data_IF_897269256270
#
_entry.id   IF_897269256270
#
_cell.length_a   1.000
_cell.length_b   1.000
_cell.length_c   1.000
_cell.angle_alpha   90.00
_cell.angle_beta   90.00
_cell.angle_gamma   90.00
#
_symmetry.space_group_name_H-M   'P 1'
#
loop_
_entity.id
_entity.type
_entity.pdbx_description
1 polymer ?
#
# COMPACT_ATOMS: atom_id res chain seq x y z
N UNK A 1 -8.21 3.02 11.88
CA UNK A 1 -7.75 1.82 11.98
C UNK A 1 -6.70 0.63 12.58
N UNK A 2 -6.08 0.42 13.48
CA UNK A 2 -4.93 -0.53 13.25
C UNK A 2 -4.84 -2.09 13.80
N UNK A 3 -4.29 -3.48 12.95
CA UNK A 3 -4.61 -4.07 13.12
C UNK A 3 -3.15 -4.85 13.02
N UNK A 4 -2.40 -6.25 13.53
CA UNK A 4 -1.62 -6.86 13.78
C UNK A 4 -1.85 -8.20 13.35
N UNK A 5 -0.78 -8.67 12.11
CA UNK A 5 -1.17 -10.15 11.53
C UNK A 5 -1.32 -11.24 12.76
N UNK A 6 -0.78 -11.36 13.82
CA UNK A 6 -1.10 -12.34 15.17
C UNK A 6 -1.84 -12.23 15.80
N UNK A 7 -2.61 -10.96 16.07
CA UNK A 7 -3.97 -10.66 16.50
C UNK A 7 -4.77 -10.69 15.46
N UNK A 8 -5.04 -11.38 14.65
CA UNK A 8 -6.10 -12.26 13.40
C UNK A 8 -6.28 -13.41 13.56
N UNK A 9 -7.15 -13.77 13.52
CA UNK A 9 -6.96 -15.34 13.32
C UNK A 9 -7.05 -15.60 11.88
N UNK A 10 -5.94 -16.69 11.32
CA UNK A 10 -5.48 -17.53 10.58
C UNK A 10 -6.73 -18.21 10.03
N UNK A 11 -7.48 -18.33 8.42
CA UNK A 11 -8.14 -19.47 8.39
C UNK A 11 -7.46 -19.96 7.17
N UNK A 12 -7.77 -21.52 7.41
CA UNK A 12 -7.12 -22.06 6.10
C UNK A 12 -8.32 -22.01 4.83
N UNK A 13 -7.98 -21.06 3.51
CA UNK A 13 -9.12 -21.14 2.65
C UNK A 13 -9.14 -22.01 1.37
N UNK A 14 -7.93 -22.68 1.03
CA UNK A 14 -7.56 -23.68 0.23
C UNK A 14 -6.56 -24.82 0.83
N UNK A 15 -6.58 -26.07 0.23
CA UNK A 15 -5.57 -26.71 0.67
C UNK A 15 -3.72 -25.98 0.36
N UNK A 16 -3.31 -25.53 1.55
CA UNK A 16 -1.86 -25.23 2.21
C UNK A 16 -1.71 -23.65 1.58
N UNK A 17 -3.22 -22.99 1.92
CA UNK A 17 -3.06 -21.56 1.84
C UNK A 17 -4.02 -21.37 3.21
N UNK A 18 -3.87 -20.15 3.48
CA UNK A 18 -4.10 -19.50 4.82
C UNK A 18 -3.88 -18.34 4.71
N UNK A 19 -5.39 -17.39 4.79
CA UNK A 19 -5.70 -15.94 4.85
C UNK A 19 -6.09 -15.37 6.10
N UNK A 20 -5.85 -14.11 6.53
CA UNK A 20 -6.03 -13.35 7.21
C UNK A 20 -6.80 -12.03 6.39
N UNK A 21 -8.03 -11.55 6.78
CA UNK A 21 -8.77 -10.41 6.74
C UNK A 21 -7.71 -9.01 7.34
N UNK A 22 -6.82 -8.83 6.97
CA UNK A 22 -6.71 -7.24 7.55
C UNK A 22 -7.88 -5.73 7.34
N UNK A 23 -8.31 -5.98 6.25
CA UNK A 23 -9.43 -4.89 6.12
C UNK A 23 -10.70 -5.87 5.56
N UNK A 24 -11.91 -5.54 6.13
CA UNK A 24 -13.34 -6.29 5.26
C UNK A 24 -13.97 -5.03 4.75
N UNK A 25 -14.97 -5.28 4.40
CA UNK A 25 -15.90 -3.88 3.04
C UNK A 25 -16.40 -3.33 4.50
N UNK A 26 -17.22 -3.85 5.34
CA UNK A 26 -17.61 -3.65 6.59
C UNK A 26 -16.70 -2.80 7.30
N UNK A 27 -15.00 -2.47 7.53
CA UNK A 27 -14.17 -1.62 8.06
C UNK A 27 -14.30 -0.24 6.98
N UNK A 28 -14.75 0.00 6.28
CA UNK A 28 -14.74 1.08 5.34
C UNK A 28 -16.03 1.37 4.86
N UNK A 29 -16.16 2.75 5.24
CA UNK A 29 -17.54 3.82 4.77
C UNK A 29 -18.13 3.76 3.15
N UNK A 30 -17.36 3.19 2.26
CA UNK A 30 -17.25 3.24 0.71
C UNK A 30 -18.25 1.34 0.61
N UNK A 31 -17.49 0.24 1.75
CA UNK A 31 -17.92 -1.12 1.68
C UNK A 31 -17.08 -2.09 0.55
N UNK A 32 -16.32 -1.48 -0.47
CA UNK A 32 -15.51 -1.66 -1.30
C UNK A 32 -13.76 -1.93 -1.55
N UNK A 33 -13.29 -2.05 -0.67
CA UNK A 33 -12.33 -2.12 0.10
C UNK A 33 -11.84 -3.20 0.67
N UNK A 34 -11.20 -4.05 0.27
CA UNK A 34 -10.78 -5.62 1.50
C UNK A 34 -8.94 -5.71 1.19
N UNK A 35 -8.80 -5.78 2.30
CA UNK A 35 -7.04 -6.21 2.24
C UNK A 35 -6.83 -7.70 2.98
N UNK A 36 -6.31 -8.22 2.02
CA UNK A 36 -5.96 -9.70 2.28
C UNK A 36 -4.26 -10.15 3.08
N UNK A 37 -4.14 -10.93 3.84
CA UNK A 37 -2.38 -11.11 4.19
C UNK A 37 -2.62 -12.92 3.87
N UNK A 38 -2.16 -13.40 2.86
CA UNK A 38 -2.23 -14.60 2.43
C UNK A 38 -0.58 -15.39 3.00
N UNK A 39 -0.68 -16.61 3.41
CA UNK A 39 0.21 -17.37 3.49
C UNK A 39 -0.31 -18.71 3.01
N UNK A 40 1.29 -18.96 1.44
CA UNK A 40 1.02 -20.03 0.62
C UNK A 40 2.31 -20.72 0.96
N UNK A 41 1.92 -22.49 0.98
CA UNK A 41 2.68 -22.97 1.28
C UNK A 41 3.15 -23.30 0.24
N UNK A 42 4.68 -23.58 -0.51
CA UNK A 42 5.50 -24.44 -1.47
C UNK A 42 4.45 -25.56 -2.23
N UNK A 43 4.59 -25.08 -3.44
CA UNK A 43 3.60 -26.27 -4.05
C UNK A 43 1.77 -25.66 -4.00
N UNK A 44 1.64 -25.04 -3.44
CA UNK A 44 0.05 -24.74 -3.41
C UNK A 44 0.22 -23.25 -4.11
N UNK A 45 -1.57 -23.49 -4.62
CA UNK A 45 -2.28 -22.41 -5.50
C UNK A 45 -3.18 -21.60 -5.00
N UNK A 46 -3.39 -20.24 -4.86
CA UNK A 46 -4.75 -19.68 -4.70
C UNK A 46 -5.14 -18.63 -6.11
N UNK A 47 -6.81 -18.94 -6.24
CA UNK A 47 -7.19 -18.24 -7.46
C UNK A 47 -7.72 -16.51 -6.78
N UNK A 48 -8.07 -16.15 -7.84
CA UNK A 48 -8.73 -14.65 -7.70
C UNK A 48 -9.65 -14.98 -8.63
N UNK A 49 -10.91 -14.79 -8.20
CA UNK A 49 -12.31 -15.12 -9.45
C UNK A 49 -13.46 -14.33 -8.80
N UNK A 50 -13.49 -13.36 -7.70
CA UNK A 50 -14.38 -12.40 -7.47
C UNK A 50 -14.52 -11.59 -8.35
N UNK A 51 -15.65 -11.62 -9.21
CA UNK A 51 -15.99 -10.47 -10.12
C UNK A 51 -16.54 -9.36 -9.97
N UNK A 52 -16.23 -8.38 -10.73
CA UNK A 52 -16.14 -7.01 -10.41
C UNK A 52 -15.24 -6.23 -9.94
N UNK A 53 -14.19 -7.32 -9.18
CA UNK A 53 -13.37 -6.79 -8.37
C UNK A 53 -12.09 -6.04 -9.28
N UNK A 54 -11.30 -5.03 -8.46
CA UNK A 54 -9.82 -4.77 -9.23
C UNK A 54 -9.19 -5.38 -7.93
N UNK A 55 -7.73 -6.20 -8.60
CA UNK A 55 -6.70 -6.79 -7.50
C UNK A 55 -5.48 -6.35 -7.86
N UNK A 56 -4.77 -6.15 -7.04
CA UNK A 56 -3.28 -5.68 -6.83
C UNK A 56 -2.44 -6.74 -5.35
N UNK A 57 -1.65 -7.61 -6.16
CA UNK A 57 -0.98 -8.37 -5.28
C UNK A 57 0.53 -8.12 -4.94
N UNK A 58 0.85 -8.11 -3.96
CA UNK A 58 2.22 -7.87 -3.73
C UNK A 58 2.60 -9.65 -2.89
N UNK A 59 4.12 -9.40 -3.41
CA UNK A 59 4.73 -10.67 -2.52
C UNK A 59 5.90 -10.26 -1.58
N UNK A 60 5.27 -10.34 -0.57
CA UNK A 60 5.93 -9.23 0.65
C UNK A 60 7.65 -10.40 1.65
N UNK A 61 7.07 -12.30 1.03
CA UNK A 61 8.41 -12.94 1.30
C UNK A 61 8.36 -14.19 0.17
N UNK A 62 9.41 -14.97 -0.01
CA UNK A 62 9.39 -15.62 -0.70
C UNK A 62 9.06 -15.56 -2.56
N UNK A 63 8.89 -16.35 -2.80
CA UNK A 63 8.52 -16.27 -4.75
C UNK A 63 7.12 -17.02 -5.07
N UNK A 64 6.08 -16.52 -5.88
CA UNK A 64 4.99 -17.26 -6.76
C UNK A 64 5.13 -16.69 -7.71
N UNK A 65 4.65 -18.27 -8.14
CA UNK A 65 4.48 -17.94 -9.66
C UNK A 65 2.88 -17.35 -10.14
N UNK A 66 3.02 -16.41 -11.25
CA UNK A 66 1.67 -15.68 -11.56
C UNK A 66 1.55 -15.83 -13.11
N UNK A 67 0.28 -16.64 -13.04
CA UNK A 67 0.01 -16.94 -14.72
C UNK A 67 1.25 -17.71 -15.70
N UNK A 68 2.09 -18.30 -15.10
CA UNK A 68 3.05 -18.57 -15.19
C UNK A 68 4.39 -17.60 -15.71
N UNK A 69 4.69 -16.74 -15.37
CA UNK A 69 5.12 -15.93 -14.73
C UNK A 69 5.78 -16.00 -13.19
N UNK A 70 7.22 -16.44 -13.17
CA UNK A 70 7.85 -16.13 -11.78
C UNK A 70 7.52 -14.88 -11.12
N UNK A 71 6.62 -14.39 -10.37
CA UNK A 71 7.07 -13.47 -9.42
C UNK A 71 7.96 -13.65 -8.28
N UNK A 72 9.09 -13.90 -8.72
CA UNK A 72 10.14 -13.41 -7.99
C UNK A 72 11.01 -12.04 -7.57
N UNK A 73 11.39 -11.08 -6.46
CA UNK A 73 12.31 -10.52 -6.29
C UNK A 73 13.58 -10.86 -6.29
N UNK A 74 14.36 -10.72 -6.88
CA UNK A 74 14.68 -10.02 -8.25
C UNK A 74 15.43 -10.22 -9.51
N UNK A 75 15.11 -9.26 -10.60
CA UNK A 75 15.16 -9.27 -11.66
C UNK A 75 15.47 -10.20 -12.99
N UNK A 76 15.73 -9.69 -14.24
CA UNK A 76 14.51 -8.72 -14.92
C UNK A 76 13.38 -9.15 -16.56
N UNK A 77 12.55 -9.04 -16.81
CA UNK A 77 11.78 -9.16 -18.33
C UNK A 77 10.42 -9.85 -18.27
N UNK A 78 9.51 -9.06 -18.12
CA UNK A 78 8.43 -9.15 -19.05
C UNK A 78 7.30 -10.42 -18.85
N UNK A 79 6.06 -10.44 -19.17
CA UNK A 79 4.77 -9.26 -18.88
C UNK A 79 3.83 -10.42 -18.99
N UNK A 80 2.74 -8.99 -18.26
CA UNK A 80 1.00 -9.46 -18.53
C UNK A 80 0.29 -10.54 -17.92
N UNK A 81 0.54 -10.54 -16.45
CA UNK A 81 -0.40 -9.73 -15.37
C UNK A 81 0.52 -8.66 -14.94
N UNK A 82 -0.29 -6.80 -14.14
CA UNK A 82 1.25 -6.25 -13.61
C UNK A 82 1.02 -6.79 -12.42
N UNK A 83 1.77 -7.74 -12.09
CA UNK A 83 2.55 -8.41 -10.93
C UNK A 83 4.00 -7.36 -11.35
N UNK A 84 4.05 -6.56 -10.44
CA UNK A 84 5.20 -5.82 -10.12
C UNK A 84 5.83 -6.02 -9.01
N UNK A 85 7.12 -6.55 -9.14
CA UNK A 85 8.08 -7.10 -8.45
C UNK A 85 8.89 -5.91 -7.62
N UNK A 86 8.94 -5.53 -6.55
CA UNK A 86 9.85 -4.19 -6.17
C UNK A 86 10.86 -5.05 -5.42
N UNK A 87 11.79 -4.62 -5.41
CA UNK A 87 13.02 -4.94 -4.45
C UNK A 87 12.53 -3.87 -3.47
N UNK A 88 12.38 -4.57 -2.05
CA UNK A 88 11.62 -3.21 -1.12
C UNK A 88 12.94 -3.06 -0.43
N UNK A 89 14.07 -3.53 -0.47
CA UNK A 89 15.99 -3.78 0.26
C UNK A 89 16.55 -2.30 -0.54
N UNK A 90 15.64 -1.92 -1.72
CA UNK A 90 16.98 -0.83 -2.77
C UNK A 90 15.85 0.72 -2.33
N UNK A 91 15.04 0.79 -1.70
CA UNK A 91 14.94 2.21 -1.44
C UNK A 91 16.13 3.11 -1.30
N UNK A 92 16.39 3.42 -2.69
CA UNK A 92 17.55 5.05 -2.69
C UNK A 92 17.56 5.90 -2.46
N UNK A 93 17.93 7.09 -1.75
CA UNK A 93 17.49 8.17 -1.41
C UNK A 93 17.19 8.98 -2.68
N UNK A 94 15.91 9.12 -2.63
CA UNK A 94 15.06 9.91 -3.70
C UNK A 94 14.78 11.29 -3.31
N UNK A 95 14.48 11.47 -1.65
CA UNK A 95 14.00 13.01 -0.92
C UNK A 95 15.08 13.31 -0.74
N UNK A 96 14.85 14.89 -1.25
CA UNK A 96 15.79 15.84 -0.93
C UNK A 96 15.18 16.49 0.67
N UNK A 97 14.43 15.40 1.09
CA UNK A 97 13.70 15.67 3.28
C UNK A 97 14.57 14.62 3.72
N UNK A 98 15.64 14.83 4.36
CA UNK A 98 16.77 14.13 5.75
C UNK A 98 15.76 13.41 6.28
N UNK A 99 14.76 13.58 6.36
CA UNK A 99 13.54 13.05 7.90
C UNK A 99 13.25 11.53 7.59
N UNK A 100 12.43 11.32 5.58
CA UNK A 100 11.85 10.17 5.41
C UNK A 100 12.38 10.01 4.00
N UNK A 101 12.38 8.65 3.46
CA UNK A 101 13.13 8.15 2.15
C UNK A 101 12.20 7.56 1.47
N UNK A 102 11.28 8.40 0.66
CA UNK A 102 10.04 7.49 -0.17
C UNK A 102 10.88 7.13 -1.63
N UNK A 103 10.36 6.02 -2.06
CA UNK A 103 10.46 5.62 -3.50
C UNK A 103 9.14 5.48 -3.88
N UNK A 104 8.55 6.10 -5.20
CA UNK A 104 7.08 5.66 -5.73
C UNK A 104 7.10 4.34 -6.66
N UNK A 105 6.79 3.45 -6.21
CA UNK A 105 6.38 2.09 -6.86
C UNK A 105 5.64 2.13 -7.99
N UNK A 106 4.25 2.50 -7.83
CA UNK A 106 3.90 2.58 -8.90
C UNK A 106 3.15 4.21 -8.59
N UNK A 107 3.53 5.12 -10.01
CA UNK A 107 2.89 6.52 -9.92
C UNK A 107 1.32 6.50 -10.35
N UNK A 108 0.82 7.79 -9.96
CA UNK A 108 -0.53 7.93 -10.10
C UNK A 108 -0.76 7.80 -11.76
N UNK A 109 -0.76 8.47 -12.35
CA UNK A 109 -0.77 8.49 -13.87
C UNK A 109 -0.24 6.93 -14.66
N UNK A 110 0.18 6.30 -13.64
CA UNK A 110 0.87 4.67 -13.96
C UNK A 110 -0.42 3.64 -13.75
N UNK A 111 -1.17 3.91 -12.52
CA UNK A 111 -2.31 3.71 -12.31
C UNK A 111 -3.26 4.12 -13.32
N UNK A 112 -3.76 5.05 -13.16
CA UNK A 112 -4.89 6.03 -13.87
C UNK A 112 -4.66 5.12 -15.52
N UNK A 113 -3.24 5.25 -16.43
CA UNK A 113 -3.50 4.38 -17.74
C UNK A 113 -3.72 2.98 -17.49
N UNK A 114 -3.07 2.59 -16.43
CA UNK A 114 -3.78 1.10 -16.57
C UNK A 114 -4.96 0.39 -16.42
N UNK A 115 -6.00 1.64 -16.14
CA UNK A 115 -7.21 1.47 -16.08
C UNK A 115 -7.64 0.78 -14.53
N UNK A 116 -6.50 1.60 -13.50
CA UNK A 116 -7.05 1.07 -12.06
C UNK A 116 -8.26 1.98 -12.06
N UNK A 117 -9.03 1.81 -10.81
CA UNK A 117 -10.23 2.22 -10.51
C UNK A 117 -10.53 2.84 -9.07
N UNK A 118 -9.83 2.27 -8.23
CA UNK A 118 -9.57 3.21 -6.84
C UNK A 118 -7.83 2.93 -6.71
N UNK A 119 -7.14 2.44 -7.17
CA UNK A 119 -5.47 2.36 -6.60
C UNK A 119 -5.01 3.41 -7.48
N UNK A 120 -4.70 4.13 -6.68
CA UNK A 120 -3.87 5.65 -7.09
C UNK A 120 -2.25 5.78 -6.83
N UNK A 121 -1.90 5.21 -5.57
CA UNK A 121 -0.20 5.95 -5.75
C UNK A 121 0.43 4.52 -4.68
N UNK A 122 1.21 3.84 -4.89
CA UNK A 122 2.02 2.99 -4.33
C UNK A 122 3.51 3.46 -4.03
N UNK A 123 3.43 3.49 -2.51
CA UNK A 123 5.14 4.00 -2.45
C UNK A 123 5.70 2.80 -1.46
N UNK A 124 7.32 2.95 -1.34
CA UNK A 124 7.65 2.49 -0.26
C UNK A 124 8.48 3.60 0.56
N UNK A 125 8.27 4.42 1.54
CA UNK A 125 8.61 5.11 2.54
C UNK A 125 9.23 4.08 3.62
N UNK A 126 10.49 4.81 4.22
CA UNK A 126 11.29 4.65 5.54
C UNK A 126 11.70 5.29 6.15
N UNK A 127 11.32 5.63 7.17
CA UNK A 127 11.66 6.71 8.00
C UNK A 127 12.52 6.32 9.24
N UNK A 128 13.91 6.82 8.81
CA UNK A 128 15.25 6.59 9.70
C UNK A 128 15.20 6.83 11.24
N UNK A 129 16.24 6.46 12.44
CA UNK A 129 15.91 6.52 13.06
C UNK A 129 15.57 8.14 14.03
N UNK A 130 14.83 8.65 14.93
CA UNK A 130 14.69 9.95 15.37
C UNK A 130 14.19 10.99 14.15
N UNK A 131 13.12 10.70 13.12
CA UNK A 131 12.83 11.07 12.18
C UNK A 131 11.28 10.60 12.09
N UNK A 132 10.30 11.30 11.20
CA UNK A 132 8.91 11.57 11.14
C UNK A 132 8.33 12.18 10.28
N UNK A 133 7.25 11.46 9.53
CA UNK A 133 6.98 12.24 8.54
C UNK A 133 5.47 12.80 9.23
N UNK A 134 5.88 14.20 9.44
CA UNK A 134 5.07 15.26 9.73
C UNK A 134 3.18 14.88 9.41
N UNK A 135 2.57 15.20 10.66
CA UNK A 135 0.85 15.12 10.38
C UNK A 135 0.22 15.69 8.62
N UNK A 136 -0.51 15.15 8.46
CA UNK A 136 -0.78 15.45 6.94
C UNK A 136 -2.37 14.72 6.59
N UNK A 137 -3.28 15.26 5.74
CA UNK A 137 -4.21 14.75 5.15
C UNK A 137 -3.99 13.79 3.17
N UNK A 138 -4.39 13.02 3.32
CA UNK A 138 -4.37 12.17 2.05
C UNK A 138 -5.82 12.05 1.80
N UNK A 139 -5.75 11.56 0.32
CA UNK A 139 -6.76 10.15 -0.12
C UNK A 139 -6.96 8.93 1.03
N UNK A 140 -7.65 8.29 1.12
CA UNK A 140 -7.98 6.74 1.34
C UNK A 140 -6.63 6.51 1.65
N UNK A 141 -5.89 5.55 2.65
CA UNK A 141 -4.80 4.89 2.15
C UNK A 141 -4.43 3.69 3.64
N UNK A 142 -4.31 2.64 2.70
CA UNK A 142 -3.52 1.79 3.48
C UNK A 142 -2.13 1.46 3.86
N UNK A 143 -1.47 1.45 5.04
CA UNK A 143 0.23 1.03 5.39
C UNK A 143 0.20 -0.41 5.66
N UNK A 144 1.33 -0.82 5.48
CA UNK A 144 1.70 -2.48 5.84
C UNK A 144 3.07 -2.23 6.35
N UNK A 145 3.04 -2.82 7.72
CA UNK A 145 5.11 -2.63 8.06
C UNK A 145 5.47 -3.44 7.81
N UNK A 146 6.74 -3.44 6.94
CA UNK A 146 7.85 -4.39 7.12
C UNK A 146 9.19 -5.05 7.57
N UNK A 147 9.66 -3.59 8.39
CA UNK A 147 10.74 -3.60 8.75
C UNK A 147 10.80 -2.46 10.37
N UNK A 148 11.45 -2.57 11.24
CA UNK A 148 11.43 -1.84 12.27
C UNK A 148 9.99 -1.92 13.24
N UNK A 149 10.52 -0.67 14.58
CA UNK A 149 9.32 -0.16 15.35
C UNK A 149 9.06 1.27 15.44
N UNK A 150 7.98 1.49 15.45
CA UNK A 150 7.34 2.48 15.51
C UNK A 150 5.82 3.29 15.44
N UNK A 151 5.23 4.54 15.47
CA UNK A 151 4.18 4.88 15.76
C UNK A 151 3.61 5.48 14.85
N UNK A 152 2.22 5.17 14.09
CA UNK A 152 1.28 5.97 13.58
C UNK A 152 0.31 6.77 13.88
N UNK A 153 0.36 8.19 13.99
CA UNK A 153 -0.73 8.76 14.27
C UNK A 153 -1.95 8.58 12.86
N UNK A 154 -3.62 8.41 13.12
CA UNK A 154 -4.33 7.95 12.46
C UNK A 154 -5.64 8.23 13.12
N UNK A 155 -7.07 8.92 12.73
CA UNK A 155 -7.90 8.84 13.68
C UNK A 155 -8.03 9.69 14.79
N UNK A 156 -6.69 10.25 15.14
CA UNK A 156 -6.50 10.69 16.24
C UNK A 156 -5.84 10.02 17.39
N UNK A 157 -5.34 8.83 16.88
CA UNK A 157 -4.90 8.21 17.52
C UNK A 157 -3.20 7.70 17.29
N UNK A 158 -2.36 7.67 18.15
CA UNK A 158 -1.05 7.19 18.23
C UNK A 158 -0.81 5.59 18.33
N UNK A 159 -1.07 5.02 17.73
CA UNK A 159 -0.05 3.74 17.93
C UNK A 159 0.29 3.03 17.41
N UNK A 160 1.38 1.77 18.22
CA UNK A 160 2.69 1.16 17.67
C UNK A 160 2.51 0.47 16.65
N UNK A 161 3.68 0.36 16.15
CA UNK A 161 3.89 -0.41 14.76
C UNK A 161 4.88 -1.16 14.78
N UNK A 162 4.79 -2.46 14.26
CA UNK A 162 5.97 -3.37 13.95
C UNK A 162 5.63 -4.22 12.62
N UNK A 163 6.60 -5.13 12.10
CA UNK A 163 6.46 -5.71 10.84
C UNK A 163 5.56 -6.77 11.35
N UNK A 164 4.43 -6.68 10.02
CA UNK A 164 3.04 -7.51 10.27
C UNK A 164 1.84 -6.51 11.09
N UNK A 165 2.45 -5.14 11.09
CA UNK A 165 1.15 -4.19 11.57
C UNK A 165 0.60 -3.72 9.86
N UNK A 166 -0.99 -3.62 10.01
CA UNK A 166 -1.63 -2.39 9.45
C UNK A 166 -2.33 -1.78 9.53
N UNK A 167 -2.25 -0.43 9.30
CA UNK A 167 -2.85 0.19 8.97
C UNK A 167 -3.92 1.08 8.21
N UNK A 168 -4.80 1.52 8.32
CA UNK A 168 -6.08 1.98 7.05
C UNK A 168 -6.49 3.80 8.06
N UNK A 169 -6.41 4.46 7.12
CA UNK A 169 -6.58 5.97 7.17
C UNK A 169 -7.43 6.49 6.27
N UNK A 170 -8.60 7.12 6.30
CA UNK A 170 -9.86 7.26 5.53
C UNK A 170 -9.08 8.31 4.97
N UNK A 171 -10.50 8.81 4.08
CA UNK A 171 -10.04 10.22 3.55
C UNK A 171 -10.20 11.43 4.16
N UNK A 172 -9.16 12.15 3.95
CA UNK A 172 -9.50 13.94 4.55
C UNK A 172 -8.98 13.38 6.16
N UNK A 173 -8.37 11.71 6.93
CA UNK A 173 -7.69 12.06 8.31
C UNK A 173 -6.26 12.31 8.05
N UNK A 174 -6.26 12.92 9.68
CA UNK A 174 -4.76 13.21 9.74
C UNK A 174 -4.14 12.00 10.13
N UNK A 175 -2.82 11.79 9.49
CA UNK A 175 -1.77 10.87 9.74
C UNK A 175 -0.46 10.97 9.38
N UNK A 176 0.49 10.34 10.11
CA UNK A 176 2.06 10.62 10.32
C UNK A 176 2.85 9.71 11.11
N UNK A 177 3.87 9.56 10.71
CA UNK A 177 4.90 8.53 10.94
C UNK A 177 5.64 8.91 11.65
N UNK A 178 6.35 8.10 12.46
CA UNK A 178 7.06 8.04 13.75
C UNK A 178 7.97 7.20 14.04
N UNK A 179 9.15 7.60 13.93
CA UNK A 179 10.50 6.53 14.71
C UNK A 179 11.40 7.38 15.49
N UNK A 180 10.71 7.02 16.70
CA UNK A 180 11.58 7.37 17.73
C UNK A 180 12.57 6.73 18.21
N UNK A 181 12.83 5.34 17.39
CA UNK A 181 13.35 4.43 17.87
C UNK A 181 15.19 4.30 17.34
N UNK A 182 16.66 4.31 17.91
CA UNK A 182 17.82 4.67 17.97
C UNK A 182 18.34 3.51 16.36
N UNK A 183 17.92 2.06 16.51
CA UNK A 183 18.31 1.09 15.69
C UNK A 183 18.22 1.10 14.22
N UNK A 184 16.93 0.97 13.92
CA UNK A 184 16.26 0.10 12.43
C UNK A 184 15.23 1.44 12.15
N UNK A 185 15.78 1.70 10.79
CA UNK A 185 14.28 2.80 9.82
C UNK A 185 13.10 2.01 10.50
N UNK A 186 11.87 2.55 10.29
CA UNK A 186 10.72 1.93 10.35
C UNK A 186 9.96 1.97 8.61
N UNK A 187 9.98 0.80 7.70
CA UNK A 187 9.90 0.61 6.77
C UNK A 187 8.69 -0.08 6.30
N UNK A 188 7.36 0.46 5.58
CA UNK A 188 6.35 -0.11 5.04
C UNK A 188 6.17 0.43 3.64
N UNK A 189 4.85 -0.10 2.77
CA UNK A 189 4.50 0.10 1.81
C UNK A 189 3.08 1.39 1.99
N UNK A 190 3.10 1.95 1.32
CA UNK A 190 1.67 2.79 1.20
C UNK A 190 0.95 2.79 0.02
N UNK A 191 -0.39 2.32 0.03
CA UNK A 191 -1.39 2.59 -0.86
C UNK A 191 -2.38 3.32 -0.89
N UNK A 192 -2.75 4.71 -2.08
CA UNK A 192 -3.47 5.57 -1.76
C UNK A 192 -4.64 4.96 -2.68
N UNK A 193 -5.33 5.33 -2.04
CA UNK A 193 -6.77 5.14 -2.85
C UNK A 193 -8.02 6.06 -3.26
N UNK A 194 -8.24 6.27 -4.51
CA UNK A 194 -9.15 7.06 -4.57
C UNK A 194 -10.34 7.06 -5.84
N UNK A 195 -11.28 8.31 -6.19
CA UNK A 195 -12.18 7.37 -7.25
C UNK A 195 -11.46 8.47 -8.32
N UNK A 196 -11.12 7.77 -9.19
CA UNK A 196 -10.45 8.22 -10.72
C UNK A 196 -11.07 9.26 -11.63
N UNK A 197 -12.73 8.43 -11.40
CA UNK A 197 -13.38 9.26 -12.30
C UNK A 197 -13.59 10.27 -11.58
N UNK A 198 -14.03 10.43 -10.67
CA UNK A 198 -13.96 12.02 -9.97
C UNK A 198 -13.13 12.60 -9.68
N UNK A 199 -12.04 12.67 -9.30
CA UNK A 199 -10.53 13.15 -9.32
C UNK A 199 -10.20 13.63 -10.55
N UNK A 200 -10.38 12.83 -11.56
CA UNK A 200 -10.00 13.40 -13.10
C UNK A 200 -10.97 13.92 -13.68
N UNK A 201 -11.83 14.19 -13.29
CA UNK A 201 -13.34 15.06 -14.41
C UNK A 201 -13.07 16.36 -13.06
N UNK A 202 -12.87 16.24 -11.79
CA UNK A 202 -12.15 17.61 -10.99
C UNK A 202 -11.45 18.47 -11.33
N UNK A 203 -10.24 17.58 -11.48
CA UNK A 203 -8.92 18.18 -12.11
C UNK A 203 -9.15 18.89 -13.57
N UNK A 204 -10.05 18.43 -14.19
CA UNK A 204 -10.06 19.00 -15.53
C UNK A 204 -11.67 20.18 -15.64
N UNK A 205 -12.27 20.07 -14.63
CA UNK A 205 -12.83 21.43 -14.46
C UNK A 205 -12.18 22.73 -13.78
N UNK A 206 -11.26 22.17 -12.54
CA UNK A 206 -9.72 23.22 -12.11
C UNK A 206 -8.83 23.59 -13.32
N UNK A 207 -8.68 23.14 -14.39
CA UNK A 207 -8.03 24.16 -15.40
C UNK A 207 -8.28 25.47 -15.82
N UNK A 208 -7.94 26.58 -16.23
CA UNK A 208 -8.13 27.68 -15.54
C UNK A 208 -9.00 28.68 -16.80
N UNK A 209 -9.93 29.30 -15.98
CA UNK A 209 -10.41 30.75 -17.08
C UNK A 209 -10.19 30.79 -18.39
N UNK A 210 -10.24 30.26 -19.54
CA UNK A 210 -9.40 31.28 -20.71
C UNK A 210 -9.78 32.49 -20.98
N UNK A 211 -9.10 33.65 -19.88
CA UNK A 211 -9.07 35.19 -19.94
C UNK A 211 -7.58 35.13 -20.35
N UNK A 212 -7.28 34.59 -22.02
CA UNK A 212 -6.35 35.50 -22.46
C UNK A 212 -6.84 37.30 -22.34
N UNK A 213 -6.15 37.68 -21.36
CA UNK A 213 -6.13 39.28 -21.69
C UNK A 213 -5.25 39.77 -22.53
N UNK A 214 -5.23 40.19 -23.73
CA UNK A 214 -4.35 40.92 -25.29
C UNK A 214 -3.65 41.65 -24.37
#
# INVERSE_FOLDING_TARGET
>A
MHRHINDIKQVEVSKGVWERTLLGPDDTSHHNLTVKHQVIKPGSAVGFDDQMSEYQHYVISGCALWGGIYAQAPKPFFRWAKARAFNFFEAQYTSFRATTINRQLITEEQHAISGAYRMHGLDIQITPPHNEVSPHTNPEESMYFLRGQGEVLSEGERVKVRPGSFVHTPVDVQHGIFNPYDRLPVEYFVLEYIEHDKAWTERGYQTPSLTWQK
#
